data_IF_249521239058
#
_entry.id   IF_249521239058
#
_cell.length_a   1.000
_cell.length_b   1.000
_cell.length_c   1.000
_cell.angle_alpha   90.00
_cell.angle_beta   90.00
_cell.angle_gamma   90.00
#
_symmetry.space_group_name_H-M   'P 1'
#
loop_
_entity.id
_entity.type
_entity.pdbx_description
1 polymer ?
#
# COMPACT_ATOMS: atom_id res chain seq x y z
N UNK A 1 3.25 -23.22 -8.03
CA UNK A 1 3.02 -21.90 -7.71
C UNK A 1 3.12 -20.83 -8.40
N UNK A 2 1.87 -19.34 -8.46
CA UNK A 2 2.09 -18.57 -9.46
C UNK A 2 1.41 -17.37 -8.99
N UNK A 3 1.93 -15.95 -9.17
CA UNK A 3 1.97 -14.48 -9.33
C UNK A 3 1.04 -14.09 -10.10
N UNK A 4 -0.23 -13.96 -9.89
CA UNK A 4 -0.64 -12.49 -10.92
C UNK A 4 -1.24 -11.13 -10.62
N UNK A 5 -0.87 -10.11 -11.35
CA UNK A 5 -0.97 -9.10 -11.09
C UNK A 5 -1.71 -8.39 -12.12
N UNK A 6 -2.31 -7.51 -11.67
CA UNK A 6 -3.03 -6.40 -12.53
C UNK A 6 -2.79 -5.39 -12.14
N UNK A 7 -2.50 -4.23 -13.39
CA UNK A 7 -2.70 -2.20 -12.94
C UNK A 7 -3.79 -1.75 -14.04
N UNK A 8 -4.00 -0.64 -13.22
CA UNK A 8 -5.09 -0.02 -14.38
C UNK A 8 -4.69 1.92 -13.82
N UNK A 9 -4.35 2.41 -14.41
CA UNK A 9 -4.17 3.85 -14.78
C UNK A 9 -5.52 4.72 -15.97
N UNK A 10 -5.62 6.21 -15.35
CA UNK A 10 -6.60 6.56 -15.75
C UNK A 10 -6.19 8.26 -15.80
N UNK A 11 -5.94 8.79 -17.09
CA UNK A 11 -5.68 10.35 -16.40
C UNK A 11 -6.80 11.09 -17.36
N UNK A 12 -7.29 12.18 -16.91
CA UNK A 12 -8.01 12.88 -17.75
C UNK A 12 -8.07 14.34 -17.19
N UNK A 13 -7.57 15.39 -17.88
CA UNK A 13 -7.14 16.85 -17.39
C UNK A 13 -6.14 16.90 -16.08
N UNK A 14 -6.87 17.35 -15.22
CA UNK A 14 -6.16 17.38 -14.05
C UNK A 14 -6.32 16.55 -13.20
N UNK A 15 -7.13 15.55 -13.17
CA UNK A 15 -7.51 14.15 -12.44
C UNK A 15 -6.15 13.04 -13.20
N UNK A 16 -6.01 12.56 -12.16
CA UNK A 16 -5.15 11.16 -12.09
C UNK A 16 -5.84 9.52 -11.30
N UNK A 17 -6.01 8.70 -11.80
CA UNK A 17 -5.95 7.78 -10.74
C UNK A 17 -5.34 6.23 -11.41
N UNK A 18 -4.73 5.57 -10.23
CA UNK A 18 -4.50 4.02 -11.13
C UNK A 18 -4.50 3.60 -9.70
N UNK A 19 -4.39 2.18 -9.88
CA UNK A 19 -4.04 0.95 -9.02
C UNK A 19 -3.80 -0.42 -9.62
N UNK A 20 -3.20 -1.15 -8.42
CA UNK A 20 -2.98 -2.35 -8.27
C UNK A 20 -3.39 -3.24 -7.41
N UNK A 21 -3.51 -4.40 -8.23
CA UNK A 21 -3.76 -5.31 -6.89
C UNK A 21 -2.86 -7.46 -7.61
N UNK A 22 -2.73 -7.12 -6.74
CA UNK A 22 -1.42 -8.91 -6.91
C UNK A 22 -2.13 -9.79 -5.96
N UNK A 23 -2.18 -10.98 -6.38
CA UNK A 23 -2.41 -12.38 -6.30
C UNK A 23 -1.03 -13.38 -5.96
N UNK A 24 -1.19 -14.04 -4.81
CA UNK A 24 -0.04 -14.75 -4.64
C UNK A 24 -0.97 -16.46 -4.09
N UNK A 25 -0.10 -17.38 -4.83
CA UNK A 25 -0.55 -19.06 -4.52
C UNK A 25 0.79 -19.57 -4.73
N UNK A 26 1.02 -19.46 -3.27
CA UNK A 26 2.01 -20.81 -3.09
C UNK A 26 1.88 -22.20 -2.42
N UNK A 27 2.60 -22.85 -3.29
CA UNK A 27 2.49 -24.40 -3.09
C UNK A 27 3.54 -24.65 -1.60
N UNK A 28 3.26 -25.47 -0.52
CA UNK A 28 3.06 -25.54 0.63
C UNK A 28 3.94 -27.16 0.89
N UNK A 29 4.83 -27.90 1.79
CA UNK A 29 5.00 -28.95 1.94
C UNK A 29 5.57 -28.91 3.56
N UNK A 30 5.11 -29.89 4.21
CA UNK A 30 5.83 -30.15 5.64
C UNK A 30 6.53 -31.86 5.85
N UNK A 31 7.30 -32.13 6.36
CA UNK A 31 8.14 -33.34 6.83
C UNK A 31 7.34 -33.79 7.64
N UNK A 32 6.96 -34.91 7.97
CA UNK A 32 6.68 -36.21 9.14
C UNK A 32 7.93 -36.08 9.87
N UNK A 33 7.98 -36.84 11.01
CA UNK A 33 8.45 -37.74 11.66
C UNK A 33 9.81 -38.80 10.63
N UNK A 34 9.12 -39.12 9.80
CA UNK A 34 10.02 -40.07 9.08
C UNK A 34 10.23 -39.64 7.60
N UNK A 35 10.79 -38.41 8.05
CA UNK A 35 11.36 -37.11 6.70
C UNK A 35 10.64 -37.69 5.51
N UNK A 36 9.20 -37.91 5.44
CA UNK A 36 8.43 -38.03 4.05
C UNK A 36 7.65 -36.38 4.25
N UNK A 37 7.93 -36.29 2.69
CA UNK A 37 6.96 -35.14 2.46
C UNK A 37 5.64 -35.16 2.35
N UNK A 38 5.22 -34.01 2.89
CA UNK A 38 3.82 -34.16 2.91
C UNK A 38 2.93 -32.88 2.19
N UNK A 39 2.30 -32.87 0.90
CA UNK A 39 2.02 -31.74 0.15
C UNK A 39 0.95 -30.74 1.21
N UNK A 40 0.86 -29.47 1.15
CA UNK A 40 0.01 -28.77 2.12
C UNK A 40 -1.17 -28.08 1.17
N UNK A 41 -1.78 -27.45 1.73
CA UNK A 41 -2.78 -26.36 0.57
C UNK A 41 -1.87 -25.61 0.29
N UNK A 42 -2.17 -24.67 -0.68
CA UNK A 42 -1.36 -23.96 -1.12
C UNK A 42 -1.91 -22.65 -0.14
N UNK A 43 -0.92 -21.85 0.18
CA UNK A 43 -1.45 -20.62 0.85
C UNK A 43 -1.61 -19.41 -0.24
N UNK A 44 -2.75 -18.66 0.48
CA UNK A 44 -2.89 -17.60 -0.40
C UNK A 44 -3.31 -16.54 0.00
N UNK A 45 -1.90 -15.21 -0.87
CA UNK A 45 -2.33 -14.04 -0.35
C UNK A 45 -2.39 -12.80 -1.58
N UNK A 46 -2.90 -11.62 -0.76
CA UNK A 46 -3.28 -10.80 -2.13
C UNK A 46 -3.22 -9.54 -1.30
N UNK A 47 -3.06 -8.37 -2.01
CA UNK A 47 -2.60 -6.78 -1.67
C UNK A 47 -2.98 -6.50 -3.24
N UNK A 48 -3.71 -4.87 -2.35
CA UNK A 48 -3.99 -4.18 -3.78
C UNK A 48 -3.99 -2.60 -3.14
N UNK A 49 -4.13 -1.85 -4.21
CA UNK A 49 -4.04 -0.22 -4.09
C UNK A 49 -5.12 0.56 -4.81
N UNK A 50 -5.72 1.72 -4.58
CA UNK A 50 -5.76 2.77 -5.46
C UNK A 50 -5.46 4.01 -4.99
N UNK A 51 -4.91 4.85 -5.81
CA UNK A 51 -4.48 6.16 -5.70
C UNK A 51 -5.33 7.17 -6.64
N UNK A 52 -5.92 8.30 -6.25
CA UNK A 52 -6.23 9.02 -7.19
C UNK A 52 -5.79 10.51 -6.50
N UNK A 53 -5.79 11.36 -7.45
CA UNK A 53 -5.25 12.76 -7.26
C UNK A 53 -5.42 13.78 -8.46
N UNK A 54 -5.81 14.98 -7.91
CA UNK A 54 -6.42 15.85 -8.28
C UNK A 54 -5.76 17.46 -8.16
N UNK A 55 -5.50 18.03 -9.49
CA UNK A 55 -4.39 18.98 -9.26
C UNK A 55 -5.21 20.47 -8.95
N UNK A 56 -5.73 20.71 -7.84
CA UNK A 56 -5.94 21.93 -7.74
C UNK A 56 -5.45 23.24 -8.39
N UNK A 57 -4.45 23.40 -8.40
CA UNK A 57 -3.77 24.72 -9.25
C UNK A 57 -2.65 23.76 -9.91
N UNK A 58 -2.57 24.66 -11.54
CA UNK A 58 -1.79 23.85 -12.51
C UNK A 58 -2.55 22.78 -13.18
N UNK A 59 -1.44 21.96 -14.33
CA UNK A 59 -2.13 20.91 -14.93
C UNK A 59 -1.14 19.43 -14.67
N UNK A 60 -1.60 18.28 -14.80
CA UNK A 60 -1.45 17.32 -14.22
C UNK A 60 0.36 17.06 -14.75
N UNK A 61 0.86 15.67 -14.70
CA UNK A 61 1.72 15.57 -15.62
C UNK A 61 2.09 15.19 -17.31
N UNK A 62 2.50 15.71 -17.88
CA UNK A 62 2.69 15.73 -19.40
C UNK A 62 2.78 13.93 -19.34
N UNK A 63 2.00 13.47 -20.14
CA UNK A 63 2.39 11.99 -20.51
C UNK A 63 2.60 12.26 -21.98
N UNK A 64 3.69 11.54 -22.62
CA UNK A 64 4.63 11.42 -24.21
C UNK A 64 4.10 10.09 -24.21
N UNK A 65 3.05 9.96 -25.23
CA UNK A 65 2.97 8.20 -25.94
C UNK A 65 3.92 7.98 -26.85
N UNK A 66 4.76 9.03 -27.11
CA UNK A 66 5.64 8.37 -28.01
C UNK A 66 7.24 8.03 -27.46
N UNK A 67 7.01 8.01 -26.00
CA UNK A 67 7.96 7.48 -25.40
C UNK A 67 7.88 6.78 -24.09
N UNK A 68 6.59 6.84 -23.86
CA UNK A 68 5.96 5.86 -22.80
C UNK A 68 6.15 6.53 -21.31
N UNK A 69 6.46 7.79 -21.28
CA UNK A 69 6.93 8.23 -19.99
C UNK A 69 6.42 9.64 -19.33
N UNK A 70 6.36 10.17 -18.63
CA UNK A 70 5.40 11.32 -17.80
C UNK A 70 6.98 11.91 -17.71
N UNK A 71 6.63 13.31 -18.49
CA UNK A 71 7.38 14.49 -18.18
C UNK A 71 7.17 15.59 -17.07
N UNK A 72 8.00 16.49 -16.94
CA UNK A 72 7.54 17.29 -15.71
C UNK A 72 6.79 18.06 -16.00
N UNK A 73 5.91 17.92 -14.77
CA UNK A 73 4.71 19.37 -14.75
C UNK A 73 5.47 20.62 -15.17
N UNK A 74 4.18 21.18 -15.96
CA UNK A 74 4.52 22.74 -15.76
C UNK A 74 3.95 23.61 -14.87
N UNK A 75 4.92 24.18 -14.53
CA UNK A 75 4.81 25.50 -13.73
C UNK A 75 3.99 26.15 -13.57
N UNK A 76 2.92 26.61 -12.49
CA UNK A 76 2.08 28.01 -12.34
C UNK A 76 3.19 28.85 -11.70
N UNK A 77 3.11 29.99 -12.72
CA UNK A 77 4.27 31.42 -12.48
C UNK A 77 3.43 31.70 -11.12
N UNK A 78 2.36 32.24 -11.13
CA UNK A 78 1.58 32.24 -9.83
C UNK A 78 1.29 31.26 -8.51
N UNK A 79 1.73 31.37 -7.87
CA UNK A 79 1.69 30.52 -6.31
C UNK A 79 1.73 28.87 -6.86
N UNK A 80 2.55 28.51 -7.89
CA UNK A 80 3.17 27.34 -7.81
C UNK A 80 1.50 26.09 -8.14
N UNK A 81 2.31 24.92 -8.17
CA UNK A 81 0.73 24.20 -8.48
C UNK A 81 0.65 22.96 -7.05
N UNK A 82 -0.48 22.86 -6.94
CA UNK A 82 -1.25 22.17 -5.97
C UNK A 82 -2.30 20.57 -5.88
N UNK A 83 -1.45 19.78 -5.62
CA UNK A 83 -2.19 18.57 -6.01
C UNK A 83 -2.52 17.95 -4.61
N UNK A 84 -3.85 17.83 -4.49
CA UNK A 84 -4.53 16.68 -3.30
C UNK A 84 -4.72 15.24 -3.62
N UNK A 85 -4.10 14.51 -3.13
CA UNK A 85 -4.42 12.94 -3.37
C UNK A 85 -4.86 12.34 -2.28
N UNK A 86 -5.72 11.25 -2.44
CA UNK A 86 -5.84 10.44 -1.91
C UNK A 86 -5.19 9.05 -2.48
N UNK A 87 -5.22 7.96 -1.39
CA UNK A 87 -4.30 6.51 -1.66
C UNK A 87 -5.69 5.28 -0.42
N UNK A 88 -5.92 4.56 -0.87
CA UNK A 88 -6.36 3.45 0.26
C UNK A 88 -5.71 2.13 -0.61
N UNK A 89 -4.89 1.47 0.48
CA UNK A 89 -4.40 -0.03 0.34
C UNK A 89 -4.44 -1.06 1.16
N UNK A 90 -4.85 -2.77 0.68
CA UNK A 90 -5.10 -3.11 1.56
C UNK A 90 -3.87 -4.46 1.23
N UNK A 91 -3.14 -4.93 2.27
CA UNK A 91 -2.75 -6.41 1.86
C UNK A 91 -3.10 -7.12 2.92
N UNK A 92 -3.33 -8.34 2.64
CA UNK A 92 -3.77 -10.00 3.30
C UNK A 92 -2.66 -11.45 3.56
N UNK A 93 -2.21 -10.87 4.58
CA UNK A 93 -1.23 -12.33 4.58
C UNK A 93 -1.80 -13.21 5.34
N UNK A 94 -2.81 -13.46 5.73
CA UNK A 94 -3.54 -15.02 6.29
C UNK A 94 -4.16 -15.07 5.55
N UNK A 95 -3.77 -16.84 5.94
CA UNK A 95 -4.32 -18.16 5.11
C UNK A 95 -4.68 -18.98 6.08
N UNK A 96 -6.27 -18.99 6.70
CA UNK A 96 -7.12 -19.89 7.47
C UNK A 96 -8.09 -21.43 6.26
N UNK A 97 -7.03 -21.77 4.90
CA UNK A 97 -7.58 -22.30 3.84
C UNK A 97 -6.93 -24.09 4.54
N UNK A 98 -5.97 -24.32 4.92
CA UNK A 98 -5.37 -25.35 5.55
C UNK A 98 -5.96 -25.28 7.40
N UNK A 99 -6.51 -25.93 7.84
CA UNK A 99 -6.63 -26.17 9.59
C UNK A 99 -5.81 -26.78 10.13
N UNK A 100 -4.94 -27.72 9.37
CA UNK A 100 -3.46 -28.06 9.74
C UNK A 100 -2.20 -27.26 9.71
N UNK A 101 -2.50 -26.06 8.97
CA UNK A 101 -1.39 -25.20 8.64
C UNK A 101 -1.82 -24.02 8.46
N UNK A 102 -2.22 -23.25 9.32
CA UNK A 102 -3.12 -21.48 9.06
C UNK A 102 -1.80 -21.01 9.31
N UNK A 103 -1.80 -19.86 8.18
CA UNK A 103 -0.65 -18.95 8.46
C UNK A 103 -1.46 -17.36 9.07
N UNK A 104 -1.29 -16.74 10.16
CA UNK A 104 -1.30 -15.57 10.56
C UNK A 104 -0.03 -14.81 10.52
N UNK A 105 -0.06 -14.34 9.34
CA UNK A 105 0.77 -13.10 8.12
C UNK A 105 0.35 -12.10 8.78
N UNK A 106 -0.96 -11.50 8.98
CA UNK A 106 -1.62 -10.06 9.73
C UNK A 106 -1.93 -9.34 7.94
N UNK A 107 -3.59 -9.10 8.37
CA UNK A 107 -3.92 -7.96 7.50
C UNK A 107 -3.61 -6.38 8.10
N UNK A 108 -3.26 -5.60 6.81
CA UNK A 108 -3.15 -4.30 7.52
C UNK A 108 -4.35 -3.32 5.89
N UNK A 109 -4.62 -2.52 6.35
CA UNK A 109 -5.63 -1.46 5.61
C UNK A 109 -5.38 -0.05 5.66
N UNK A 110 -4.58 0.50 4.97
CA UNK A 110 -3.88 1.80 4.83
C UNK A 110 -4.94 2.74 4.16
N UNK A 111 -5.51 3.79 5.11
CA UNK A 111 -5.92 5.13 4.30
C UNK A 111 -5.41 6.61 4.29
N UNK A 112 -5.01 7.13 3.40
CA UNK A 112 -4.18 8.18 3.01
C UNK A 112 -4.35 9.77 2.64
N UNK A 113 -4.61 10.48 3.07
CA UNK A 113 -4.62 12.07 2.39
C UNK A 113 -3.38 12.36 2.32
N UNK A 114 -3.46 12.97 1.02
CA UNK A 114 -1.99 13.92 0.88
C UNK A 114 -2.41 15.01 0.42
N UNK A 115 -1.40 16.33 0.30
CA UNK A 115 -1.70 17.95 -0.10
C UNK A 115 -0.11 18.06 -0.66
N UNK A 116 0.20 18.17 -1.91
CA UNK A 116 1.75 18.51 -2.32
C UNK A 116 1.83 20.20 -2.77
N UNK A 117 2.47 21.00 -2.40
CA UNK A 117 2.71 22.01 -2.85
C UNK A 117 4.11 22.27 -3.93
N UNK A 118 3.76 22.70 -5.21
CA UNK A 118 5.03 23.11 -6.15
C UNK A 118 5.48 24.30 -5.67
N UNK A 119 5.81 25.13 -5.28
CA UNK A 119 6.52 26.51 -5.16
C UNK A 119 6.55 26.72 -6.47
N UNK A 120 7.96 25.95 -6.74
CA UNK A 120 8.90 26.05 -7.79
C UNK A 120 9.50 24.99 -8.37
N UNK A 121 9.67 24.97 -9.73
CA UNK A 121 9.96 23.69 -10.04
C UNK A 121 10.66 21.98 -9.76
N UNK A 122 12.20 22.92 -8.46
CA UNK A 122 12.89 22.08 -8.09
C UNK A 122 12.28 22.20 -6.68
N UNK A 123 11.26 22.14 -6.21
CA UNK A 123 10.97 22.17 -4.62
C UNK A 123 9.42 21.57 -4.50
N UNK A 124 9.34 20.73 -3.61
CA UNK A 124 8.17 19.87 -3.12
C UNK A 124 7.86 20.01 -1.57
N UNK A 125 6.65 20.46 -1.00
CA UNK A 125 6.55 20.30 0.31
C UNK A 125 5.15 19.89 0.06
N UNK A 126 4.91 18.85 1.13
CA UNK A 126 3.86 17.53 0.89
C UNK A 126 3.61 17.61 2.52
N UNK A 127 2.35 17.87 2.66
CA UNK A 127 1.69 16.95 4.08
C UNK A 127 0.59 15.75 3.89
N UNK A 128 1.23 14.50 4.74
CA UNK A 128 0.23 13.52 4.26
C UNK A 128 0.11 13.35 5.42
N UNK A 129 -1.27 12.60 5.71
CA UNK A 129 -1.84 11.82 6.78
C UNK A 129 -1.93 10.18 6.55
N UNK A 130 -2.32 8.98 7.48
CA UNK A 130 -2.29 7.94 7.31
C UNK A 130 -2.66 7.53 8.75
N UNK A 131 -3.56 6.85 8.01
CA UNK A 131 -4.88 5.84 9.13
C UNK A 131 -4.18 4.52 8.43
N UNK A 132 -3.64 3.84 9.73
CA UNK A 132 -3.39 2.66 9.65
C UNK A 132 -4.84 1.32 10.17
N UNK A 133 -5.35 1.00 10.23
CA UNK A 133 -6.15 -0.61 10.40
C UNK A 133 -4.84 -1.47 10.33
N UNK A 134 -4.81 -2.22 11.56
CA UNK A 134 -3.93 -3.46 11.52
C UNK A 134 -4.97 -4.72 12.01
N UNK A 135 -4.78 -5.78 11.89
CA UNK A 135 -5.69 -6.65 12.31
C UNK A 135 -4.67 -7.40 13.86
N UNK A 136 -5.59 -8.58 14.32
CA UNK A 136 -4.71 -9.03 15.11
C UNK A 136 -3.45 -10.09 15.05
N UNK A 137 -3.68 -10.01 13.79
CA UNK A 137 -2.15 -10.78 13.40
C UNK A 137 -1.03 -9.82 12.85
N UNK A 138 -1.53 -8.85 12.73
CA UNK A 138 -0.09 -7.89 12.17
C UNK A 138 0.79 -7.53 13.74
N UNK A 139 1.44 -8.42 14.27
CA UNK A 139 1.63 -8.36 15.13
C UNK A 139 3.70 -8.38 15.49
N UNK A 140 3.55 -8.24 13.82
CA UNK A 140 5.27 -8.21 14.26
C UNK A 140 6.09 -10.01 13.89
N UNK A 141 5.61 -10.26 13.95
CA UNK A 141 5.69 -12.31 14.04
C UNK A 141 5.68 -12.46 16.08
N UNK A 142 4.85 -11.71 16.19
CA UNK A 142 4.71 -12.00 17.73
C UNK A 142 5.37 -11.05 18.54
N UNK A 143 6.02 -10.23 18.24
CA UNK A 143 6.90 -9.18 18.75
C UNK A 143 6.24 -8.18 19.31
N UNK A 144 4.92 -7.26 19.05
CA UNK A 144 3.95 -7.03 19.33
C UNK A 144 3.33 -7.43 20.45
N UNK A 145 3.46 -7.22 21.76
CA UNK A 145 2.29 -8.17 23.11
C UNK A 145 1.76 -6.50 23.44
N UNK A 146 0.76 -7.17 24.22
CA UNK A 146 0.43 -6.58 25.83
C UNK A 146 0.01 -6.66 26.69
N UNK A 147 0.70 -6.80 27.49
CA UNK A 147 1.04 -7.29 28.96
C UNK A 147 1.49 -8.91 28.78
N UNK A 148 2.76 -9.07 27.88
CA UNK A 148 3.01 -9.85 27.63
C UNK A 148 2.32 -11.02 26.56
N UNK A 149 1.28 -10.42 26.32
CA UNK A 149 0.16 -11.74 25.70
C UNK A 149 -0.02 -11.23 24.20
N UNK A 150 0.37 -12.44 23.34
CA UNK A 150 0.00 -11.93 21.61
C UNK A 150 -1.55 -10.94 21.77
N UNK A 151 -1.71 -10.22 20.84
CA UNK A 151 -2.64 -8.92 20.32
C UNK A 151 -4.01 -10.20 19.89
N UNK A 152 -3.88 -11.45 19.43
CA UNK A 152 -4.74 -12.19 19.17
C UNK A 152 -5.69 -12.33 19.65
N UNK A 153 -5.22 -12.64 21.68
CA UNK A 153 -5.71 -13.04 22.90
C UNK A 153 -6.31 -11.86 23.29
N UNK A 154 -5.45 -10.54 23.68
CA UNK A 154 -5.90 -9.33 24.70
C UNK A 154 -6.44 -7.75 23.58
N UNK A 155 -6.24 -8.21 22.50
CA UNK A 155 -6.40 -6.97 21.42
C UNK A 155 -7.39 -7.38 20.14
N UNK A 156 -8.06 -8.05 19.98
CA UNK A 156 -8.80 -8.99 19.03
C UNK A 156 -9.03 -8.21 17.64
N UNK A 157 -9.46 -6.83 17.77
CA UNK A 157 -9.40 -5.76 17.29
C UNK A 157 -8.22 -5.66 16.26
N UNK A 158 -7.58 -5.87 16.79
CA UNK A 158 -6.01 -5.61 16.33
C UNK A 158 -5.12 -4.11 16.93
N UNK A 159 -4.21 -3.29 16.01
CA UNK A 159 -3.67 -2.03 16.44
C UNK A 159 -4.09 -1.42 15.40
N UNK A 160 -4.54 -0.05 15.36
CA UNK A 160 -4.54 0.99 14.62
C UNK A 160 -3.67 2.30 15.25
N UNK A 161 -3.95 3.05 14.23
CA UNK A 161 -3.01 4.12 14.46
C UNK A 161 -2.50 5.01 13.27
N UNK A 162 -2.12 6.66 13.53
CA UNK A 162 -2.52 7.95 12.90
C UNK A 162 -1.43 8.32 12.55
N UNK A 163 -0.52 8.64 11.72
CA UNK A 163 0.81 8.76 11.01
C UNK A 163 0.49 10.53 10.48
N UNK A 164 1.24 11.66 10.74
CA UNK A 164 1.36 12.88 10.13
C UNK A 164 2.94 12.95 9.68
N UNK A 165 2.70 13.22 8.36
CA UNK A 165 4.22 13.21 7.82
C UNK A 165 4.41 14.62 6.92
N UNK A 166 5.22 15.26 7.03
CA UNK A 166 5.64 16.64 6.67
C UNK A 166 7.13 16.16 5.81
N UNK A 167 6.54 16.50 4.45
CA UNK A 167 7.86 16.24 3.84
C UNK A 167 8.40 17.43 2.86
N UNK A 168 9.73 17.60 2.85
CA UNK A 168 10.22 18.61 1.42
C UNK A 168 11.15 18.01 0.98
N UNK A 169 11.34 18.34 -0.62
CA UNK A 169 12.22 17.88 -1.26
C UNK A 169 12.85 19.06 -2.09
N UNK A 170 13.73 19.11 -2.56
CA UNK A 170 14.80 20.13 -3.23
C UNK A 170 15.41 19.29 -3.89
N UNK A 171 15.56 19.30 -5.53
CA UNK A 171 16.06 18.69 -6.53
C UNK A 171 17.24 20.09 -7.10
N UNK A 172 18.30 19.51 -8.04
CA UNK A 172 19.16 21.08 -7.88
C UNK A 172 19.94 20.60 -9.53
#
# INVERSE_FOLDING_TARGET
YYTTGFELGFRYRKFLTYGEYIYNNISRYTYGANNQKTDLKNAVFNGWYATASYMILGENRQYSPDEAEFGPMKMRRKGGNLEVAARISNINMNDFHDPAAYITGGKATSYSASLNWYPVRNVVIGLNYIYMNNDKYADSKGQITKGGKPLSEVMPSGIDFNVFQLRTMISF
#
